data_IF_755512059704
#
_entry.id   IF_755512059704
#
_cell.length_a   1.000
_cell.length_b   1.000
_cell.length_c   1.000
_cell.angle_alpha   90.00
_cell.angle_beta   90.00
_cell.angle_gamma   90.00
#
_symmetry.space_group_name_H-M   'P 1'
#
loop_
_entity.id
_entity.type
_entity.pdbx_description
1 polymer ?
#
# COMPACT_ATOMS: atom_id res chain seq x y z
N UNK A 1 0.01 18.24 -12.58
CA UNK A 1 1.13 18.33 -12.02
C UNK A 1 1.70 17.99 -10.74
N UNK A 2 2.66 16.93 -9.67
CA UNK A 2 2.51 16.74 -8.67
C UNK A 2 3.50 18.02 -8.15
N UNK A 3 2.36 18.82 -6.69
CA UNK A 3 3.72 20.04 -6.78
C UNK A 3 5.00 19.51 -5.87
N UNK A 4 5.69 18.40 -5.35
CA UNK A 4 6.59 17.83 -5.06
C UNK A 4 7.52 17.55 -6.58
N UNK A 5 6.88 16.94 -8.02
CA UNK A 5 7.77 17.10 -8.99
C UNK A 5 7.83 18.38 -9.40
N UNK A 6 6.71 19.58 -9.43
CA UNK A 6 6.93 20.56 -9.64
C UNK A 6 8.27 21.73 -9.14
N UNK A 7 8.29 20.81 -7.55
CA UNK A 7 9.59 21.53 -6.87
C UNK A 7 10.85 20.96 -7.61
N UNK A 8 10.79 19.75 -7.82
CA UNK A 8 12.09 19.44 -8.81
C UNK A 8 12.27 19.86 -9.72
N UNK A 9 11.57 20.33 -10.87
CA UNK A 9 11.71 20.67 -11.86
C UNK A 9 12.18 22.75 -12.05
N UNK A 10 11.76 23.14 -10.83
CA UNK A 10 12.15 24.31 -10.60
C UNK A 10 14.18 24.25 -10.21
N UNK A 11 14.52 22.91 -10.38
CA UNK A 11 16.09 22.78 -10.26
C UNK A 11 16.51 21.91 -11.62
N UNK A 12 16.22 21.46 -12.58
CA UNK A 12 16.32 20.47 -13.24
C UNK A 12 18.01 20.34 -13.35
N UNK A 13 19.09 21.01 -13.30
CA UNK A 13 20.44 20.71 -13.26
C UNK A 13 20.80 20.14 -12.50
N UNK A 14 20.44 19.90 -10.94
CA UNK A 14 20.62 19.04 -9.82
C UNK A 14 20.65 17.67 -10.35
N UNK A 15 19.61 16.81 -11.13
CA UNK A 15 19.17 15.91 -11.42
C UNK A 15 20.22 15.76 -13.08
N UNK A 16 21.64 15.61 -13.35
CA UNK A 16 21.83 15.30 -14.48
C UNK A 16 22.52 13.98 -13.99
N UNK A 17 22.86 12.95 -15.18
CA UNK A 17 23.34 11.38 -15.03
C UNK A 17 22.02 10.58 -14.64
N UNK A 18 22.35 9.14 -14.26
CA UNK A 18 21.11 8.44 -14.10
C UNK A 18 20.48 8.77 -12.99
N UNK A 19 19.50 8.90 -12.79
CA UNK A 19 18.45 9.52 -11.88
C UNK A 19 17.25 8.68 -11.61
N UNK A 20 17.63 7.90 -10.22
CA UNK A 20 16.44 7.33 -9.40
C UNK A 20 15.66 8.05 -8.77
N UNK A 21 14.23 8.27 -8.96
CA UNK A 21 12.78 8.67 -8.77
C UNK A 21 12.14 7.22 -7.89
N UNK A 22 12.75 7.45 -6.58
CA UNK A 22 11.84 6.83 -5.29
C UNK A 22 10.25 7.09 -5.16
N UNK A 23 9.25 6.50 -5.03
CA UNK A 23 7.97 6.70 -4.78
C UNK A 23 7.13 8.12 -5.78
N UNK A 24 7.96 8.03 -7.06
CA UNK A 24 7.64 9.20 -7.50
C UNK A 24 5.55 9.12 -8.21
N UNK A 25 5.14 10.54 -8.20
CA UNK A 25 3.73 10.36 -8.71
C UNK A 25 3.35 9.99 -10.47
N UNK A 26 2.60 9.24 -10.43
CA UNK A 26 2.40 8.82 -12.36
C UNK A 26 1.78 9.93 -12.64
N UNK A 27 3.02 11.16 -12.51
CA UNK A 27 3.04 12.48 -13.92
C UNK A 27 3.64 12.60 -14.89
N UNK A 28 3.64 13.76 -15.11
CA UNK A 28 5.02 13.91 -16.76
C UNK A 28 6.69 13.59 -16.09
N UNK A 29 6.80 13.99 -14.59
CA UNK A 29 8.12 13.88 -14.65
C UNK A 29 9.45 13.12 -15.20
N UNK A 30 8.77 11.80 -15.46
CA UNK A 30 10.05 11.18 -15.98
C UNK A 30 9.99 11.38 -17.26
N UNK A 31 9.12 12.47 -18.28
CA UNK A 31 9.03 12.79 -19.32
C UNK A 31 9.79 14.35 -19.47
N UNK A 32 10.15 15.16 -18.27
CA UNK A 32 10.61 16.34 -17.83
C UNK A 32 12.44 15.92 -17.53
N UNK A 33 12.36 14.84 -16.84
CA UNK A 33 13.84 14.21 -16.75
C UNK A 33 14.37 13.07 -17.28
N UNK A 34 14.91 13.01 -18.78
CA UNK A 34 14.50 12.25 -19.80
C UNK A 34 15.65 11.08 -19.57
N UNK A 35 16.50 11.17 -18.30
CA UNK A 35 17.62 10.09 -18.03
C UNK A 35 17.57 9.07 -16.48
N UNK A 36 15.79 9.87 -16.08
CA UNK A 36 15.56 8.97 -14.46
C UNK A 36 15.01 7.92 -15.12
N UNK A 37 14.95 6.84 -14.22
CA UNK A 37 13.77 5.68 -14.10
C UNK A 37 13.35 5.75 -13.08
N UNK A 38 12.03 5.49 -12.98
CA UNK A 38 10.81 5.22 -11.55
C UNK A 38 11.47 4.20 -10.65
N UNK A 39 11.12 4.31 -9.60
CA UNK A 39 10.74 2.98 -8.73
C UNK A 39 9.64 3.44 -7.94
N UNK A 40 8.59 2.52 -8.09
CA UNK A 40 7.30 2.57 -7.47
C UNK A 40 6.75 0.90 -6.65
N UNK A 41 6.37 1.47 -5.32
CA UNK A 41 5.53 0.35 -4.70
C UNK A 41 3.83 0.11 -4.90
N UNK A 42 3.83 1.16 -5.20
CA UNK A 42 1.92 1.85 -5.82
C UNK A 42 1.81 1.00 -7.31
N UNK A 43 0.94 0.00 -7.36
CA UNK A 43 0.74 -0.67 -8.24
C UNK A 43 -0.43 0.11 -9.41
N UNK A 44 -1.13 1.48 -8.93
CA UNK A 44 -1.83 2.15 -9.60
C UNK A 44 -0.66 3.18 -10.26
N UNK A 45 -0.06 4.07 -9.32
CA UNK A 45 1.16 4.77 -9.67
C UNK A 45 2.03 3.97 -10.89
N UNK A 46 2.30 2.69 -11.17
CA UNK A 46 3.44 1.69 -11.82
C UNK A 46 3.01 1.69 -12.82
N UNK A 47 1.17 1.29 -12.90
CA UNK A 47 0.90 1.03 -14.26
C UNK A 47 0.64 2.33 -15.01
N UNK A 48 0.20 3.37 -15.01
CA UNK A 48 0.15 4.72 -15.46
C UNK A 48 1.56 5.04 -15.80
N UNK A 49 2.57 4.74 -15.09
CA UNK A 49 3.75 4.79 -15.79
C UNK A 49 3.86 4.55 -16.43
N UNK A 50 4.23 2.89 -16.09
CA UNK A 50 4.86 1.92 -17.40
C UNK A 50 3.50 2.05 -18.68
N UNK A 51 2.70 2.39 -18.76
CA UNK A 51 1.54 2.99 -19.60
C UNK A 51 2.06 3.87 -20.31
N UNK A 52 2.82 4.83 -20.31
CA UNK A 52 3.52 6.20 -20.39
C UNK A 52 4.90 6.30 -20.91
N UNK A 53 5.19 5.59 -20.10
CA UNK A 53 6.89 5.60 -20.00
C UNK A 53 7.28 4.00 -19.91
N UNK A 54 7.03 3.27 -20.94
CA UNK A 54 7.19 1.82 -20.69
C UNK A 54 8.81 1.90 -20.96
N UNK A 55 8.74 0.27 -19.77
CA UNK A 55 10.17 -0.08 -19.30
C UNK A 55 10.78 1.35 -18.25
N UNK A 56 10.59 2.34 -17.96
CA UNK A 56 11.33 2.99 -17.13
C UNK A 56 10.55 3.40 -15.93
N UNK A 57 10.54 2.36 -15.72
CA UNK A 57 9.38 2.21 -13.82
C UNK A 57 9.74 0.91 -13.38
N UNK A 58 9.82 1.15 -12.36
CA UNK A 58 10.15 -0.84 -11.88
C UNK A 58 9.02 -0.23 -10.69
N UNK A 59 8.31 -1.65 -9.91
CA UNK A 59 7.43 -2.23 -9.39
C UNK A 59 7.82 -3.19 -8.12
N UNK A 60 8.52 -2.71 -7.61
CA UNK A 60 9.22 -3.63 -5.86
C UNK A 60 9.34 -3.41 -4.78
N UNK A 61 9.92 -3.84 -3.82
CA UNK A 61 9.65 -3.73 -2.75
C UNK A 61 11.39 -3.00 -2.37
N UNK A 62 12.00 -3.68 -3.24
CA UNK A 62 13.72 -3.44 -3.36
C UNK A 62 14.01 -1.96 -4.94
N UNK A 63 14.98 -1.39 -4.16
CA UNK A 63 15.36 -0.56 -5.61
C UNK A 63 15.84 -1.33 -6.69
N UNK A 64 16.04 -0.53 -7.93
CA UNK A 64 16.06 -1.85 -8.65
C UNK A 64 18.19 -1.49 -8.58
N UNK A 65 18.59 -2.85 -9.36
CA UNK A 65 20.32 -3.37 -8.96
C UNK A 65 20.54 -2.53 -10.02
N UNK A 66 20.42 -1.53 -10.33
CA UNK A 66 21.25 -0.47 -11.50
C UNK A 66 21.63 0.04 -10.64
N UNK A 67 22.93 0.78 -10.88
CA UNK A 67 23.92 1.65 -10.40
C UNK A 67 23.21 3.22 -10.80
N UNK A 68 22.96 4.20 -10.16
CA UNK A 68 22.09 5.16 -9.92
C UNK A 68 23.91 6.60 -10.21
N UNK A 69 23.97 7.30 -10.34
CA UNK A 69 24.52 9.09 -10.10
C UNK A 69 23.93 9.56 -8.43
N UNK A 70 22.80 9.37 -8.67
CA UNK A 70 21.96 10.31 -8.05
C UNK A 70 20.63 9.37 -7.62
N UNK A 71 19.91 9.67 -6.61
CA UNK A 71 18.07 9.11 -6.29
C UNK A 71 17.64 10.84 -5.49
N UNK A 72 16.45 10.42 -6.07
CA UNK A 72 15.12 11.33 -5.11
C UNK A 72 14.34 10.62 -4.73
N UNK A 73 14.33 10.41 -3.14
CA UNK A 73 12.70 10.17 -2.39
C UNK A 73 11.67 10.80 -2.46
N UNK A 74 10.76 10.44 -2.56
CA UNK A 74 9.44 11.42 -2.62
C UNK A 74 8.81 10.46 -1.32
N UNK A 75 9.01 11.43 -0.27
CA UNK A 75 8.66 10.93 0.89
C UNK A 75 7.31 10.40 1.18
N UNK A 76 7.15 8.92 1.82
CA UNK A 76 5.97 7.76 1.91
C UNK A 76 5.60 8.29 3.32
N UNK A 77 4.33 8.18 3.56
CA UNK A 77 3.02 8.48 4.73
C UNK A 77 3.86 7.96 5.96
N UNK A 78 4.59 6.79 6.08
CA UNK A 78 5.24 5.79 7.02
C UNK A 78 6.66 6.24 7.44
N UNK A 79 6.65 6.36 8.89
CA UNK A 79 8.14 6.52 9.28
C UNK A 79 9.19 5.71 9.21
N UNK A 80 8.54 4.60 9.25
CA UNK A 80 9.70 3.18 9.29
C UNK A 80 9.94 2.91 7.85
N UNK A 81 8.86 2.80 6.61
CA UNK A 81 8.89 3.13 5.38
C UNK A 81 9.97 3.94 5.03
N UNK A 82 9.82 4.90 5.71
CA UNK A 82 10.86 6.29 5.13
C UNK A 82 12.11 5.44 5.58
N UNK A 83 12.51 5.16 6.82
CA UNK A 83 13.45 4.70 7.41
C UNK A 83 13.91 3.73 6.35
N UNK A 84 13.52 2.60 5.99
CA UNK A 84 13.47 1.38 4.98
C UNK A 84 14.69 1.83 3.76
N UNK A 85 13.23 3.20 2.99
CA UNK A 85 13.74 3.51 1.83
C UNK A 85 15.40 4.21 1.71
N UNK A 86 15.59 4.99 2.89
CA UNK A 86 16.69 5.86 2.75
C UNK A 86 17.78 4.98 3.10
N UNK A 87 17.52 3.81 3.91
CA UNK A 87 18.85 3.08 4.15
C UNK A 87 19.08 2.36 2.76
N UNK A 88 17.88 1.62 2.24
CA UNK A 88 18.03 0.90 0.56
C UNK A 88 19.05 1.78 -0.60
N UNK A 89 18.32 3.62 -0.54
CA UNK A 89 18.62 4.41 -1.45
C UNK A 89 19.95 4.66 -1.23
N UNK A 90 20.99 5.04 0.47
CA UNK A 90 21.62 5.34 0.45
C UNK A 90 22.57 4.18 -0.02
N UNK A 91 22.48 2.99 0.47
CA UNK A 91 23.78 1.81 0.53
C UNK A 91 24.23 1.77 -0.91
N UNK A 92 22.84 1.77 -2.48
CA UNK A 92 23.44 2.20 -3.26
C UNK A 92 24.00 3.33 -4.07
N UNK A 93 24.58 4.31 -3.00
CA UNK A 93 24.72 5.86 -3.52
C UNK A 93 26.17 6.19 -2.53
N UNK A 94 26.97 5.28 -2.35
CA UNK A 94 28.08 5.94 -2.13
C UNK A 94 29.01 7.29 -2.47
N UNK A 95 29.27 8.06 -1.57
CA UNK A 95 29.97 9.39 -1.93
C UNK A 95 29.23 10.22 -2.46
N UNK A 96 27.73 9.47 -3.27
CA UNK A 96 26.86 10.36 -4.16
C UNK A 96 25.44 11.26 -3.57
N UNK A 97 24.91 11.55 -4.23
CA UNK A 97 24.06 12.87 -3.84
C UNK A 97 22.49 11.75 -3.60
N UNK A 98 21.86 12.14 -2.10
CA UNK A 98 20.55 11.88 -2.17
C UNK A 98 19.81 12.90 -1.59
N UNK A 99 18.68 13.22 -2.55
CA UNK A 99 17.54 13.88 -1.88
C UNK A 99 15.94 13.23 -1.44
N UNK A 100 15.48 14.48 -0.85
CA UNK A 100 14.11 13.78 -0.04
C UNK A 100 13.45 15.14 -0.45
N UNK A 101 12.14 15.05 -1.00
CA UNK A 101 11.20 15.79 -1.36
C UNK A 101 9.70 15.62 -0.58
N UNK A 102 8.97 16.25 -0.24
CA UNK A 102 7.90 16.16 0.25
C UNK A 102 6.79 16.88 0.87
N UNK A 103 5.55 17.03 0.97
CA UNK A 103 5.19 18.01 1.56
C UNK A 103 5.13 18.39 3.07
N UNK A 104 4.74 19.53 3.10
CA UNK A 104 5.40 20.19 4.48
C UNK A 104 4.11 19.43 5.86
N UNK A 105 2.89 19.48 5.37
CA UNK A 105 1.81 18.68 5.99
C UNK A 105 2.05 16.99 5.82
N UNK A 106 2.71 16.15 5.17
CA UNK A 106 2.98 15.06 5.50
C UNK A 106 4.51 14.82 6.61
N UNK A 107 5.12 16.18 6.64
CA UNK A 107 5.84 15.64 7.49
C UNK A 107 7.32 15.88 7.19
N UNK A 108 7.63 16.55 5.91
CA UNK A 108 9.38 16.61 5.70
C UNK A 108 9.83 17.13 6.67
N UNK A 109 9.93 17.87 6.74
CA UNK A 109 10.75 18.12 7.78
C UNK A 109 11.25 18.05 8.53
N UNK A 110 10.24 16.67 9.69
CA UNK A 110 10.65 15.83 10.65
C UNK A 110 11.68 14.88 9.89
N UNK A 111 11.21 14.05 8.94
CA UNK A 111 11.84 12.95 7.76
C UNK A 111 12.92 13.23 7.40
N UNK A 112 13.32 14.37 7.08
CA UNK A 112 14.54 15.16 6.71
C UNK A 112 15.51 14.64 7.89
N UNK A 113 14.94 14.84 9.30
CA UNK A 113 16.04 14.72 10.45
C UNK A 113 16.12 12.42 10.18
N UNK A 114 16.00 12.10 9.62
CA UNK A 114 16.14 10.52 9.08
C UNK A 114 17.52 10.20 7.91
N UNK A 115 17.73 11.48 7.56
CA UNK A 115 18.94 11.61 6.68
C UNK A 115 20.10 11.23 7.54
N UNK A 116 20.02 12.20 8.75
CA UNK A 116 21.11 12.33 9.66
C UNK A 116 22.01 11.30 9.85
N UNK A 117 21.71 9.74 9.49
CA UNK A 117 23.05 8.74 9.96
C UNK A 117 23.64 8.59 8.42
N UNK A 118 23.18 9.60 7.59
CA UNK A 118 24.13 9.14 6.05
C UNK A 118 25.46 9.79 5.70
N UNK A 119 25.00 11.04 6.76
CA UNK A 119 25.97 12.19 6.11
C UNK A 119 25.19 13.83 6.80
N UNK A 120 25.42 15.19 6.47
CA UNK A 120 25.27 16.32 6.64
C UNK A 120 23.98 16.77 5.46
N UNK A 121 22.46 16.78 6.30
CA UNK A 121 21.08 17.22 5.31
C UNK A 121 21.22 18.89 5.26
N UNK A 122 21.01 18.91 4.03
CA UNK A 122 20.79 20.80 4.16
C UNK A 122 19.28 20.75 3.07
N UNK A 123 18.55 21.86 3.26
CA UNK A 123 16.90 22.15 2.74
C UNK A 123 17.58 22.79 1.89
N UNK A 124 17.26 22.63 0.88
CA UNK A 124 17.68 23.08 -0.88
C UNK A 124 16.11 24.13 -1.23
N UNK A 125 15.82 23.84 -0.69
CA UNK A 125 14.07 24.59 -1.55
C UNK A 125 13.00 23.72 -1.17
N UNK A 126 11.79 25.28 -0.80
CA UNK A 126 10.54 25.16 -0.22
C UNK A 126 9.53 26.11 -0.32
N UNK A 127 9.24 25.57 -1.65
CA UNK A 127 7.76 26.12 -2.89
C UNK A 127 6.46 25.42 -2.95
N UNK A 128 5.44 25.17 -3.11
CA UNK A 128 4.26 24.77 -3.54
C UNK A 128 3.89 23.91 -2.12
N UNK A 129 4.04 24.31 -1.06
CA UNK A 129 3.89 24.17 0.35
C UNK A 129 5.02 22.39 0.55
N UNK A 130 5.79 22.38 0.08
CA UNK A 130 6.95 21.49 -0.84
C UNK A 130 8.01 21.64 0.08
N UNK A 131 9.02 20.86 0.42
CA UNK A 131 10.46 20.99 1.03
C UNK A 131 11.44 19.98 0.00
N UNK A 132 12.57 20.50 -0.17
CA UNK A 132 13.29 19.58 -0.77
C UNK A 132 14.77 19.84 -0.08
N UNK A 133 15.26 18.16 0.53
CA UNK A 133 16.03 18.42 1.02
C UNK A 133 17.61 17.44 0.18
N UNK A 134 18.49 17.75 0.62
CA UNK A 134 19.97 17.07 0.10
C UNK A 134 20.76 16.80 0.98
N UNK A 135 21.53 15.65 0.85
CA UNK A 135 23.02 15.05 1.42
C UNK A 135 23.75 14.62 0.47
N UNK A 136 25.01 15.02 0.60
CA UNK A 136 26.14 13.59 -0.07
C UNK A 136 26.19 12.46 1.18
N UNK A 137 26.00 10.65 0.64
CA UNK A 137 26.10 9.82 1.35
C UNK A 137 27.58 9.83 1.35
N UNK A 138 28.29 10.36 2.62
CA UNK A 138 29.39 9.88 3.46
C UNK A 138 29.68 8.94 4.13
N UNK A 139 28.49 8.51 4.65
CA UNK A 139 27.82 6.88 5.38
C UNK A 139 27.32 6.16 5.10
N UNK A 140 27.59 5.02 3.91
CA UNK A 140 26.48 4.48 3.67
C UNK A 140 26.63 2.83 4.22
N UNK A 141 25.44 3.04 4.49
CA UNK A 141 25.24 1.80 5.44
C UNK A 141 25.08 0.25 4.52
N UNK A 142 25.15 -0.83 4.99
CA UNK A 142 24.67 -1.72 4.36
C UNK A 142 22.98 -2.19 3.58
N UNK A 143 22.70 -2.76 2.72
CA UNK A 143 21.99 -2.74 2.28
C UNK A 143 20.93 -3.40 3.09
N UNK A 144 19.06 -2.89 3.25
CA UNK A 144 18.66 -3.42 4.45
C UNK A 144 17.55 -4.40 4.36
N UNK A 145 18.06 -5.87 5.08
CA UNK A 145 17.28 -6.83 5.08
C UNK A 145 15.62 -6.57 5.35
N UNK A 146 14.72 -6.89 4.35
CA UNK A 146 13.23 -6.69 4.56
C UNK A 146 12.54 -7.64 5.80
N UNK A 147 13.29 -9.16 5.60
CA UNK A 147 12.91 -9.46 6.42
C UNK A 147 12.96 -9.61 8.32
N UNK A 148 14.38 -8.67 8.45
CA UNK A 148 14.89 -8.84 9.71
C UNK A 148 13.56 -7.58 10.43
N UNK A 149 13.16 -6.58 9.20
CA UNK A 149 12.80 -5.55 9.59
C UNK A 149 11.33 -5.53 9.79
N UNK A 150 11.05 -6.95 9.48
CA UNK A 150 9.61 -7.51 9.31
C UNK A 150 9.15 -7.80 10.32
N UNK A 151 7.87 -6.87 11.41
CA UNK A 151 7.49 -7.69 12.58
C UNK A 151 6.59 -8.72 12.06
N UNK A 152 6.47 -9.36 13.66
CA UNK A 152 6.10 -10.85 13.95
C UNK A 152 5.15 -10.34 14.48
N UNK A 153 3.77 -11.20 15.55
CA UNK A 153 3.10 -11.09 16.10
C UNK A 153 1.84 -12.45 16.20
N UNK A 154 1.42 -13.03 17.04
CA UNK A 154 0.79 -14.18 17.13
C UNK A 154 -0.45 -13.51 16.99
N UNK A 155 -1.50 -14.02 15.86
CA UNK A 155 -3.06 -13.57 15.51
C UNK A 155 -3.46 -15.00 16.69
N UNK A 156 -4.23 -14.62 17.47
CA UNK A 156 -5.17 -16.12 18.25
C UNK A 156 -6.41 -15.86 17.87
N UNK A 157 -6.86 -17.05 17.79
CA UNK A 157 -8.30 -17.20 16.88
C UNK A 157 -8.97 -18.61 17.48
N UNK A 158 -10.12 -19.06 17.81
CA UNK A 158 -10.69 -19.98 18.08
C UNK A 158 -9.98 -20.99 17.53
N UNK A 159 -9.88 -21.36 16.64
CA UNK A 159 -8.79 -23.00 15.50
C UNK A 159 -7.70 -22.52 15.77
N UNK A 160 -6.95 -22.02 16.76
CA UNK A 160 -5.30 -21.60 17.02
C UNK A 160 -4.94 -20.36 16.57
N UNK A 161 -3.65 -20.07 16.72
CA UNK A 161 -2.48 -18.65 16.56
C UNK A 161 -2.51 -18.83 14.79
N UNK A 162 -2.68 -17.52 14.41
CA UNK A 162 -1.79 -17.26 13.00
C UNK A 162 -0.88 -16.32 13.29
N UNK A 163 0.48 -16.84 12.43
CA UNK A 163 1.32 -15.88 12.75
C UNK A 163 1.76 -14.85 11.53
N UNK A 164 1.41 -14.14 12.31
CA UNK A 164 1.32 -12.45 11.39
C UNK A 164 2.56 -11.91 11.01
N UNK A 165 3.34 -11.74 9.71
CA UNK A 165 4.13 -10.68 9.13
C UNK A 165 3.88 -9.77 8.51
N UNK A 166 4.30 -8.62 8.73
CA UNK A 166 4.33 -6.74 8.49
C UNK A 166 5.64 -6.77 7.89
N UNK A 167 5.59 -6.16 6.76
CA UNK A 167 6.95 -4.72 6.47
C UNK A 167 6.25 -3.68 7.27
N UNK A 168 7.52 -2.66 7.20
CA UNK A 168 7.64 -1.56 7.01
C UNK A 168 6.64 -0.62 6.03
N UNK A 169 5.51 0.21 6.71
CA UNK A 169 4.60 1.13 6.12
C UNK A 169 3.17 0.08 5.42
N UNK A 170 3.23 -0.88 6.06
CA UNK A 170 1.44 -1.66 5.82
C UNK A 170 0.84 -1.14 6.78
N UNK A 171 -0.39 -1.11 6.58
CA UNK A 171 -1.71 -0.67 7.45
C UNK A 171 -1.54 -1.51 8.92
N UNK A 172 -1.60 -0.93 9.63
CA UNK A 172 -1.34 -1.63 11.20
C UNK A 172 -0.43 -2.40 11.22
N UNK A 173 0.84 -2.02 10.98
CA UNK A 173 2.01 -2.45 11.19
C UNK A 173 2.87 -3.29 12.52
N UNK A 174 2.66 -4.68 12.88
CA UNK A 174 2.89 -5.20 13.96
C UNK A 174 1.78 -5.35 15.28
N UNK A 175 0.78 -4.92 14.28
CA UNK A 175 -0.78 -5.56 15.35
C UNK A 175 -1.99 -5.35 14.70
N UNK A 176 -2.84 -5.90 15.23
CA UNK A 176 -4.65 -5.73 14.79
C UNK A 176 -5.21 -4.82 15.05
N UNK A 177 -5.75 -4.09 13.80
CA UNK A 177 -6.52 -3.20 13.70
C UNK A 177 -7.95 -3.45 14.04
N UNK A 178 -8.85 -2.68 15.02
CA UNK A 178 -9.69 -2.89 15.51
C UNK A 178 -11.00 -3.52 14.67
N UNK A 179 -11.24 -2.71 13.65
CA UNK A 179 -12.25 -2.91 12.87
C UNK A 179 -11.74 -4.29 11.85
N UNK A 180 -10.58 -4.81 11.85
CA UNK A 180 -10.00 -6.15 11.22
C UNK A 180 -10.39 -7.15 12.39
N UNK A 181 -10.30 -6.83 13.36
CA UNK A 181 -10.91 -7.97 14.61
C UNK A 181 -12.65 -8.16 14.83
N UNK A 182 -13.11 -7.36 14.16
CA UNK A 182 -14.28 -7.31 14.95
C UNK A 182 -15.08 -8.01 13.29
N UNK A 183 -14.29 -8.13 12.18
CA UNK A 183 -14.54 -8.40 10.81
C UNK A 183 -14.21 -9.80 10.89
N UNK A 184 -13.42 -10.63 11.81
CA UNK A 184 -12.80 -11.87 12.03
C UNK A 184 -13.91 -12.54 12.65
N UNK A 185 -14.83 -12.18 13.33
CA UNK A 185 -15.10 -12.58 14.30
C UNK A 185 -16.41 -13.34 13.80
N UNK A 186 -17.31 -12.45 12.59
CA UNK A 186 -18.12 -12.20 11.66
C UNK A 186 -17.76 -12.71 10.23
N UNK A 187 -17.11 -14.02 9.89
CA UNK A 187 -16.26 -14.41 8.60
C UNK A 187 -17.52 -15.61 8.46
N UNK A 188 -18.13 -16.16 9.58
CA UNK A 188 -19.09 -17.63 9.39
C UNK A 188 -19.91 -17.46 8.32
N UNK A 189 -20.30 -18.72 7.57
CA UNK A 189 -21.47 -18.93 6.49
C UNK A 189 -21.00 -17.59 4.99
N UNK A 190 -19.81 -17.60 4.65
CA UNK A 190 -19.38 -16.97 3.28
C UNK A 190 -19.86 -18.11 2.20
N UNK A 191 -20.26 -17.85 0.91
CA UNK A 191 -20.50 -18.56 0.19
C UNK A 191 -19.54 -19.81 -0.40
N UNK A 192 -19.62 -20.98 -0.79
CA UNK A 192 -18.40 -21.54 -1.23
C UNK A 192 -18.05 -21.07 -2.46
N UNK A 193 -16.35 -20.98 -2.87
CA UNK A 193 -16.06 -20.98 -4.34
C UNK A 193 -14.76 -19.83 -4.14
N UNK A 194 -14.90 -18.19 -4.77
CA UNK A 194 -13.50 -17.63 -4.36
C UNK A 194 -14.08 -16.23 -3.90
N UNK A 195 -12.93 -16.62 -2.84
CA UNK A 195 -12.97 -15.10 -1.82
C UNK A 195 -11.99 -14.49 -1.90
N UNK A 196 -12.16 -12.93 -2.25
CA UNK A 196 -11.57 -11.89 -2.46
C UNK A 196 -11.20 -11.53 -0.81
N UNK A 197 -10.10 -11.06 -0.68
CA UNK A 197 -9.63 -10.35 0.37
C UNK A 197 -8.92 -8.95 -0.31
N UNK A 198 -9.85 -7.94 -0.29
CA UNK A 198 -9.81 -6.40 -0.81
C UNK A 198 -8.89 -5.30 0.23
N UNK A 199 -7.86 -5.01 -0.45
CA UNK A 199 -7.25 -4.14 0.66
C UNK A 199 -6.39 -5.80 1.75
N UNK A 200 -5.64 -6.75 1.40
CA UNK A 200 -5.28 -7.31 1.94
C UNK A 200 -4.47 -7.09 3.02
N UNK A 201 -3.11 -5.84 2.78
CA UNK A 201 -2.38 -5.33 3.52
C UNK A 201 -1.37 -6.59 4.29
N UNK A 202 -1.61 -6.96 5.35
CA UNK A 202 -0.37 -8.18 6.27
C UNK A 202 -0.86 -9.41 5.97
N UNK A 203 -1.97 -9.45 5.70
CA UNK A 203 -2.57 -10.93 4.95
C UNK A 203 -3.64 -11.17 6.33
N UNK A 204 -4.36 -10.64 6.85
CA UNK A 204 -4.56 -11.28 8.15
C UNK A 204 -6.10 -11.94 7.76
N UNK A 205 -6.72 -10.74 7.14
CA UNK A 205 -8.23 -12.06 6.60
C UNK A 205 -7.88 -12.67 5.17
N UNK A 206 -7.20 -12.36 4.48
CA UNK A 206 -6.83 -13.91 3.72
C UNK A 206 -6.39 -15.24 4.37
N UNK A 207 -5.47 -14.89 5.32
CA UNK A 207 -5.21 -16.03 5.81
C UNK A 207 -6.37 -16.83 6.55
N UNK A 208 -6.86 -15.71 7.34
CA UNK A 208 -8.17 -16.36 8.01
C UNK A 208 -8.81 -16.97 6.88
N UNK A 209 -9.56 -16.79 6.27
CA UNK A 209 -10.34 -16.74 4.89
C UNK A 209 -9.61 -18.05 4.65
N UNK A 210 -8.69 -18.53 4.29
CA UNK A 210 -8.08 -19.82 3.66
C UNK A 210 -7.93 -20.87 4.61
N UNK A 211 -7.43 -19.86 5.97
CA UNK A 211 -7.74 -21.64 6.80
C UNK A 211 -8.98 -21.86 7.24
N UNK A 212 -10.00 -20.94 7.18
CA UNK A 212 -11.61 -21.59 7.28
C UNK A 212 -12.20 -22.07 6.56
N UNK A 213 -11.65 -21.70 5.15
CA UNK A 213 -12.33 -21.82 4.05
C UNK A 213 -11.30 -22.91 3.28
N UNK A 214 -10.90 -24.13 3.65
CA UNK A 214 -9.76 -24.96 2.84
C UNK A 214 -10.09 -24.91 1.17
N UNK A 215 -11.24 -25.19 0.87
CA UNK A 215 -11.25 -25.47 -0.46
C UNK A 215 -11.91 -24.72 -1.57
N UNK A 216 -12.05 -22.95 -0.73
CA UNK A 216 -11.84 -21.81 -1.21
C UNK A 216 -10.53 -21.20 -2.18
N UNK A 217 -10.95 -20.82 -3.14
CA UNK A 217 -10.07 -19.93 -3.87
C UNK A 217 -9.88 -18.57 -3.29
N UNK A 218 -8.94 -18.42 -2.49
CA UNK A 218 -8.40 -17.41 -1.65
C UNK A 218 -7.69 -16.29 -2.89
N UNK A 219 -8.24 -15.08 -2.95
CA UNK A 219 -7.06 -14.34 -3.94
C UNK A 219 -7.00 -12.95 -2.64
N UNK A 220 -5.75 -13.01 -2.64
CA UNK A 220 -5.58 -11.61 -1.73
C UNK A 220 -5.25 -10.15 -2.98
N UNK A 221 -6.12 -9.01 -2.97
CA UNK A 221 -5.32 -7.99 -3.44
C UNK A 221 -4.79 -6.57 -3.24
N UNK A 222 -3.87 -6.22 -3.33
CA UNK A 222 -3.66 -5.14 -2.65
C UNK A 222 -2.89 -3.76 -3.89
N UNK A 223 -2.60 -2.69 -3.41
CA UNK A 223 -2.21 -1.66 -4.20
C UNK A 223 -0.59 -1.66 -3.87
N UNK A 224 -0.49 -1.99 -2.59
CA UNK A 224 1.10 -1.74 -1.85
C UNK A 224 1.84 -2.78 -2.16
N UNK A 225 3.24 -2.99 -2.75
CA UNK A 225 3.68 -3.97 -3.07
C UNK A 225 4.26 -4.61 -1.43
N UNK A 226 4.69 -3.76 -0.55
CA UNK A 226 4.43 -4.07 0.89
C UNK A 226 3.65 -4.96 1.67
N UNK A 227 2.63 -4.54 0.78
CA UNK A 227 1.05 -5.07 1.28
C UNK A 227 1.36 -6.60 0.72
N UNK A 228 1.50 -6.79 -0.03
CA UNK A 228 1.73 -8.01 -1.16
C UNK A 228 2.98 -8.80 -0.61
N UNK A 229 3.94 -8.45 -0.48
CA UNK A 229 4.87 -8.91 0.39
C UNK A 229 4.78 -9.48 1.85
N UNK A 230 3.73 -9.00 2.16
CA UNK A 230 3.71 -9.47 4.03
C UNK A 230 2.25 -10.30 3.48
N UNK A 231 1.77 -10.84 2.59
CA UNK A 231 0.81 -11.30 2.47
C UNK A 231 1.12 -12.64 2.54
N UNK A 232 2.33 -12.71 1.25
CA UNK A 232 2.86 -13.64 0.93
C UNK A 232 3.70 -14.42 2.15
N UNK A 233 4.33 -13.44 3.11
CA UNK A 233 5.16 -14.14 4.09
C UNK A 233 4.16 -14.68 4.88
N UNK A 234 2.67 -14.05 5.80
CA UNK A 234 2.21 -14.66 6.18
C UNK A 234 1.09 -15.48 6.15
N UNK A 235 1.06 -15.98 4.63
CA UNK A 235 1.02 -17.08 3.94
C UNK A 235 1.97 -18.52 4.36
N UNK A 236 3.12 -18.24 3.71
CA UNK A 236 4.57 -18.75 4.04
C UNK A 236 4.32 -19.03 5.65
N UNK A 237 4.29 -18.17 6.44
CA UNK A 237 4.59 -18.56 7.77
C UNK A 237 3.53 -19.53 8.40
N UNK A 238 2.15 -19.89 7.82
CA UNK A 238 1.27 -20.34 8.58
C UNK A 238 1.03 -21.65 7.11
N UNK A 239 1.99 -22.16 6.69
CA UNK A 239 1.66 -23.10 5.58
C UNK A 239 0.41 -23.38 4.29
N UNK A 240 -0.32 -21.78 4.58
CA UNK A 240 -1.52 -21.61 3.79
C UNK A 240 -0.85 -21.38 2.33
N UNK A 241 -1.65 -21.58 1.16
CA UNK A 241 -1.48 -21.43 -0.32
C UNK A 241 -3.01 -20.54 -0.65
N UNK A 242 -2.95 -19.19 -1.19
CA UNK A 242 -3.55 -18.52 -1.84
C UNK A 242 -2.86 -17.84 -2.56
N UNK A 243 -4.25 -17.30 -3.78
CA UNK A 243 -3.22 -15.90 -4.76
C UNK A 243 -3.21 -14.73 -4.18
N UNK A 244 -1.70 -13.92 -4.01
CA UNK A 244 -1.62 -13.32 -3.74
C UNK A 244 -1.11 -12.03 -5.12
N UNK A 245 -2.21 -10.53 -5.44
CA UNK A 245 -2.21 -9.99 -6.40
C UNK A 245 -2.17 -8.11 -6.30
N UNK A 246 -0.99 -7.85 -6.61
CA UNK A 246 -0.75 -6.13 -6.45
C UNK A 246 -1.59 -5.91 -8.13
N UNK A 247 -2.87 -4.60 -7.67
CA UNK A 247 -3.49 -4.04 -8.29
C UNK A 247 -3.76 -2.91 -7.79
N UNK A 248 -4.63 -2.07 -8.68
CA UNK A 248 -5.33 -0.73 -8.15
C UNK A 248 -6.80 -1.11 -8.22
N UNK A 249 -7.39 -0.36 -6.86
CA UNK A 249 -8.92 -0.75 -7.14
C UNK A 249 -9.28 -1.90 -7.22
N UNK A 250 -10.68 -2.47 -7.21
CA UNK A 250 -11.53 -3.26 -7.76
C UNK A 250 -11.38 -3.93 -9.12
N UNK A 251 -11.02 -2.86 -9.85
CA UNK A 251 -10.43 -3.46 -11.24
C UNK A 251 -9.12 -4.29 -11.91
N UNK A 252 -8.60 -4.20 -10.82
CA UNK A 252 -7.30 -5.52 -10.35
C UNK A 252 -7.96 -6.93 -9.84
N UNK A 253 -8.75 -7.00 -9.52
CA UNK A 253 -9.72 -7.78 -9.05
C UNK A 253 -10.34 -9.01 -9.72
N UNK A 254 -10.30 -10.28 -9.66
CA UNK A 254 -11.01 -11.80 -10.19
C UNK A 254 -12.37 -10.92 -10.55
N UNK A 255 -12.71 -11.70 -11.12
CA UNK A 255 -14.92 -11.83 -11.46
C UNK A 255 -15.18 -13.34 -10.75
N UNK A 256 -16.24 -13.16 -11.16
CA UNK A 256 -16.74 -14.60 -10.32
C UNK A 256 -16.66 -14.82 -8.94
N UNK A 257 -16.27 -14.02 -8.23
CA UNK A 257 -16.26 -13.79 -6.28
C UNK A 257 -17.49 -14.48 -5.52
N UNK A 258 -17.24 -15.41 -5.01
CA UNK A 258 -18.81 -15.63 -4.12
C UNK A 258 -18.59 -15.02 -3.13
N UNK A 259 -17.37 -13.84 -2.47
CA UNK A 259 -17.63 -13.21 -1.79
C UNK A 259 -16.38 -12.37 -1.73
N UNK A 260 -16.68 -10.61 -1.27
CA UNK A 260 -15.62 -9.78 -0.92
C UNK A 260 -15.56 -9.34 0.14
N UNK A 261 -14.82 -9.90 1.18
CA UNK A 261 -14.16 -9.46 2.35
C UNK A 261 -13.29 -8.37 2.29
N UNK A 262 -13.57 -7.18 2.79
CA UNK A 262 -12.68 -6.07 3.09
C UNK A 262 -12.51 -5.07 4.41
N UNK A 263 -11.57 -4.83 4.85
CA UNK A 263 -11.59 -3.54 5.75
C UNK A 263 -10.59 -2.43 5.10
N UNK A 264 -11.55 -1.53 3.82
CA UNK A 264 -11.34 -0.43 3.51
C UNK A 264 -10.51 0.69 3.66
N UNK A 265 -9.16 1.51 3.68
CA UNK A 265 -8.34 2.43 4.53
C UNK A 265 -9.44 3.41 4.66
N UNK A 266 -9.63 4.14 5.62
CA UNK A 266 -10.44 5.61 6.36
C UNK A 266 -9.52 6.27 7.13
N UNK A 267 -8.79 7.37 6.26
CA UNK A 267 -8.84 8.61 6.73
C UNK A 267 -9.37 10.05 6.37
N UNK A 268 -9.90 10.53 7.12
CA UNK A 268 -10.41 11.67 7.69
C UNK A 268 -9.78 12.77 6.67
N UNK A 269 -10.02 13.25 5.93
CA UNK A 269 -9.31 14.37 5.25
C UNK A 269 -8.01 13.94 3.61
N UNK A 270 -8.62 12.67 3.32
CA UNK A 270 -7.94 12.36 1.74
C UNK A 270 -8.78 11.75 1.39
N UNK A 271 -9.53 12.31 0.13
CA UNK A 271 -10.33 12.58 -0.86
C UNK A 271 -10.32 10.84 -1.48
N UNK A 272 -8.77 10.71 -1.46
CA UNK A 272 -8.46 9.42 -2.42
C UNK A 272 -8.94 8.36 -1.88
N UNK A 273 -8.94 8.18 -0.47
CA UNK A 273 -9.26 6.68 0.45
C UNK A 273 -10.65 6.80 0.20
N UNK A 274 -11.30 8.11 0.32
CA UNK A 274 -13.36 7.82 -0.06
C UNK A 274 -13.08 7.04 -1.50
N UNK A 275 -12.48 7.65 -2.35
CA UNK A 275 -12.94 7.14 -3.96
C UNK A 275 -12.84 6.04 -3.67
N UNK A 276 -11.43 4.77 -3.36
CA UNK A 276 -11.35 3.73 -3.46
C UNK A 276 -12.19 2.53 -2.56
N UNK A 277 -12.85 3.04 -1.83
CA UNK A 277 -14.09 2.45 -1.02
C UNK A 277 -15.01 2.78 -1.67
N UNK A 278 -15.65 4.06 -2.27
CA UNK A 278 -16.90 3.89 -3.00
C UNK A 278 -16.51 3.54 -4.18
N UNK A 279 -15.55 3.41 -4.62
CA UNK A 279 -15.30 2.30 -6.06
C UNK A 279 -15.67 1.25 -6.71
N UNK A 280 -14.78 0.23 -5.02
CA UNK A 280 -15.18 -0.77 -4.47
C UNK A 280 -16.41 -0.99 -4.15
N UNK A 281 -17.94 -0.36 -3.74
CA UNK A 281 -18.65 -0.71 -3.35
C UNK A 281 -20.13 -0.57 -4.15
N UNK A 282 -19.68 0.72 -5.44
CA UNK A 282 -19.97 0.47 -7.04
C UNK A 282 -20.15 -0.05 -7.75
N UNK A 283 -19.02 -0.94 -7.47
CA UNK A 283 -18.60 -2.10 -9.05
C UNK A 283 -18.30 -3.48 -8.13
N UNK A 284 -18.49 -3.95 -6.95
CA UNK A 284 -18.38 -5.23 -6.56
C UNK A 284 -19.26 -6.30 -7.03
N UNK A 285 -20.70 -5.71 -7.65
CA UNK A 285 -21.49 -6.32 -8.53
C UNK A 285 -20.51 -7.00 -9.49
N UNK A 286 -20.31 -6.33 -10.18
CA UNK A 286 -19.13 -6.67 -11.50
C UNK A 286 -18.48 -8.04 -11.23
N UNK A 287 -17.95 -7.99 -10.11
CA UNK A 287 -16.23 -9.01 -9.71
C UNK A 287 -17.49 -10.23 -8.68
N UNK A 288 -18.48 -10.11 -8.05
CA UNK A 288 -19.55 -11.05 -7.31
C UNK A 288 -20.29 -11.74 -8.39
N UNK A 289 -20.34 -13.02 -7.90
CA UNK A 289 -21.32 -13.95 -9.04
C UNK A 289 -23.06 -13.23 -8.71
N UNK A 290 -24.16 -13.79 -9.17
CA UNK A 290 -25.33 -13.79 -8.47
C UNK A 290 -25.10 -14.45 -7.47
N UNK A 291 -25.86 -13.91 -6.44
CA UNK A 291 -26.09 -14.29 -5.18
C UNK A 291 -24.66 -14.29 -3.75
N UNK A 292 -23.12 -13.92 -4.67
CA UNK A 292 -21.96 -13.51 -4.27
C UNK A 292 -22.56 -12.23 -3.27
N UNK A 293 -21.54 -13.07 -2.45
CA UNK A 293 -21.88 -11.20 -0.90
C UNK A 293 -20.14 -10.84 -0.73
N UNK A 294 -20.91 -9.35 -0.18
CA UNK A 294 -19.77 -8.69 0.24
C UNK A 294 -20.20 -8.61 1.85
N UNK A 295 -19.29 -8.12 2.22
CA UNK A 295 -18.94 -8.54 3.79
C UNK A 295 -17.93 -7.38 4.28
N UNK A 296 -18.19 -6.12 4.59
CA UNK A 296 -17.11 -5.11 4.69
C UNK A 296 -17.30 -4.38 6.35
N UNK A 297 -16.30 -4.68 7.03
CA UNK A 297 -16.18 -3.51 8.24
C UNK A 297 -15.59 -1.87 7.59
N UNK A 298 -16.23 -0.99 8.53
CA UNK A 298 -16.52 0.35 8.37
C UNK A 298 -16.39 0.80 9.58
N UNK A 299 -15.52 2.26 10.19
CA UNK A 299 -15.89 3.23 10.73
C UNK A 299 -18.11 3.43 10.85
N UNK A 300 -18.28 3.68 11.90
CA UNK A 300 -19.80 3.87 11.95
C UNK A 300 -20.41 4.78 11.44
N UNK A 301 -19.70 6.36 11.65
CA UNK A 301 -19.93 7.09 10.75
C UNK A 301 -20.14 7.52 9.81
N UNK A 302 -19.34 6.27 8.78
CA UNK A 302 -19.56 6.31 7.38
C UNK A 302 -20.65 5.94 7.07
N UNK A 303 -21.58 6.76 5.83
CA UNK A 303 -22.87 6.29 5.63
C UNK A 303 -22.60 5.38 3.87
N UNK A 304 -22.32 4.21 4.62
CA UNK A 304 -22.60 2.97 3.25
C UNK A 304 -23.60 2.89 2.61
N UNK A 305 -24.48 2.15 4.00
CA UNK A 305 -25.31 1.47 3.53
C UNK A 305 -26.73 1.97 2.26
N UNK A 306 -26.76 3.18 1.76
CA UNK A 306 -27.08 3.57 0.96
C UNK A 306 -26.36 3.44 -0.67
N UNK A 307 -25.31 3.43 -0.33
CA UNK A 307 -24.36 3.39 -1.74
C UNK A 307 -24.06 1.74 -2.06
N UNK A 308 -24.40 0.62 -0.62
CA UNK A 308 -24.38 -0.51 -0.96
C UNK A 308 -25.54 -0.68 -1.49
N UNK A 309 -26.97 -0.11 -0.79
CA UNK A 309 -28.25 -0.62 -1.46
C UNK A 309 -28.30 -0.45 -2.53
N UNK A 310 -27.41 0.68 -3.31
CA UNK A 310 -27.99 0.91 -4.51
C UNK A 310 -27.26 0.50 -5.83
N UNK A 311 -26.30 0.17 -5.14
CA UNK A 311 -25.55 -1.73 -6.00
C UNK A 311 -25.41 -2.76 -6.11
N UNK A 312 -26.00 -3.60 -4.95
CA UNK A 312 -25.44 -4.98 -5.03
C UNK A 312 -27.03 -5.11 -4.33
N UNK A 313 -27.78 -4.06 -3.30
CA UNK A 313 -29.22 -4.58 -2.96
C UNK A 313 -29.27 -4.07 -1.27
N UNK A 314 -30.14 -5.41 -0.77
CA UNK A 314 -30.31 -5.10 0.71
C UNK A 314 -28.87 -5.54 1.50
N UNK A 315 -28.19 -4.05 2.10
CA UNK A 315 -27.45 -3.86 3.21
C UNK A 315 -27.99 -4.28 4.89
N UNK A 316 -27.74 -5.17 5.12
CA UNK A 316 -27.67 -6.27 6.38
C UNK A 316 -26.39 -5.36 7.38
N UNK A 317 -26.51 -5.22 8.36
CA UNK A 317 -25.40 -4.63 9.59
C UNK A 317 -25.44 -5.76 10.20
N UNK A 318 -24.53 -6.94 10.50
CA UNK A 318 -24.28 -7.77 10.89
C UNK A 318 -23.90 -7.56 12.62
N UNK A 319 -22.94 -6.81 12.96
CA UNK A 319 -22.63 -6.32 14.04
C UNK A 319 -22.63 -4.72 14.03
N UNK A 320 -22.56 -3.83 15.31
CA UNK A 320 -22.33 -2.51 15.61
C UNK A 320 -21.08 -2.55 16.90
N UNK A 321 -20.25 -2.66 16.99
CA UNK A 321 -19.28 -2.52 17.99
C UNK A 321 -18.01 -1.74 18.00
N UNK A 322 -17.74 -1.21 19.09
CA UNK A 322 -16.15 -0.46 19.04
C UNK A 322 -15.88 0.73 18.18
N UNK A 323 -17.14 1.41 17.55
CA UNK A 323 -17.18 2.42 16.51
C UNK A 323 -17.09 2.13 15.09
N UNK A 324 -17.24 1.00 15.34
CA UNK A 324 -17.30 0.58 13.56
C UNK A 324 -18.44 -0.71 13.14
N UNK A 325 -19.06 -0.53 11.88
CA UNK A 325 -20.12 -1.48 11.48
C UNK A 325 -19.13 -2.80 10.70
N UNK A 326 -19.96 -3.81 10.82
CA UNK A 326 -19.82 -4.94 9.80
C UNK A 326 -21.26 -5.14 9.00
N UNK A 327 -20.99 -5.05 7.62
CA UNK A 327 -21.73 -4.73 6.62
C UNK A 327 -21.76 -6.21 5.83
N UNK A 328 -23.10 -6.54 5.41
CA UNK A 328 -23.30 -7.77 4.94
C UNK A 328 -24.27 -7.56 3.35
N UNK A 329 -24.15 -7.53 2.04
CA UNK A 329 -25.21 -7.36 1.37
C UNK A 329 -24.77 -8.74 0.15
N UNK A 330 -25.54 -9.29 -0.47
CA UNK A 330 -25.75 -10.13 -1.72
C UNK A 330 -26.34 -9.41 -2.89
N UNK A 331 -25.46 -9.71 -3.83
CA UNK A 331 -25.20 -9.47 -5.07
C UNK A 331 -26.71 -10.36 -6.34
N UNK A 332 -28.64 -9.53 -5.96
CA UNK A 332 -28.97 -9.99 -6.67
C UNK A 332 -29.17 -10.73 -7.66
#
# INVERSE_FOLDING_TARGET
MDPRSEVLLRQPELFSGKLLLAGLPADDLLGRLPDSVGWSWHAGDYQKLQARFAGRCTFAVEPPATAFDTAVLFLPKSRELTDYLLHALAATLPSRLLYLVGEKRAGVERAARQLAPFGEARKLDSARHCQLWQLRVTNSPDAPDLEKLAQRFDLKLDDGSLAIVSLPGVFSHGRIDRGTALLLEQLDGLPPGRLLDFGCGAGIIGASLKRRYPDSEVVMLDVDAFAVASSRMTLAANGLQAQVIAGDGIDGAPGECAAIVSNPPFHQGVHTHYEASETLLKRAATHLRPGGELRLVANAFLKYPPLIEAHLGRCDTLISADGFRIYRAQRA
#
